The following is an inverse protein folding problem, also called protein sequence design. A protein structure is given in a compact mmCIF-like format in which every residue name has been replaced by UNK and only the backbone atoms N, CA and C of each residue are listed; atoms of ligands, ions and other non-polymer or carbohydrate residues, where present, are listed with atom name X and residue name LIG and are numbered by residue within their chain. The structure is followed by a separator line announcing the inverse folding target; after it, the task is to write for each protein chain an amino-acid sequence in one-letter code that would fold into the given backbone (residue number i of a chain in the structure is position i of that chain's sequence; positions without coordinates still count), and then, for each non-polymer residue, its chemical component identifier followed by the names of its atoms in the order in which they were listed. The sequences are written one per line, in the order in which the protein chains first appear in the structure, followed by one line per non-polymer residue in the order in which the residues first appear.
data_IF_702589021832
#
_entry.id   IF_702589021832
#
_cell.length_a   1.000
_cell.length_b   1.000
_cell.length_c   1.000
_cell.angle_alpha   90.00
_cell.angle_beta   90.00
_cell.angle_gamma   90.00
#
_symmetry.space_group_name_H-M   'P 1'
#
loop_
_entity.id
_entity.type
_entity.pdbx_description
1 polymer ?
#
# COMPACT_ATOMS: atom_id res chain seq x y z
N UNK A 1 6.67 8.13 12.01
CA UNK A 1 5.58 8.75 11.79
C UNK A 1 6.19 10.37 11.00
N UNK A 2 6.84 10.67 10.08
CA UNK A 2 7.14 11.59 9.48
C UNK A 2 6.46 12.62 9.05
N UNK A 3 6.06 13.74 9.58
CA UNK A 3 5.10 14.85 9.87
C UNK A 3 4.33 14.81 8.27
N UNK A 4 2.68 14.39 7.97
CA UNK A 4 2.07 14.88 6.93
C UNK A 4 2.37 16.52 6.63
N UNK A 5 3.65 16.85 5.76
CA UNK A 5 3.24 18.12 5.85
C UNK A 5 2.72 18.04 4.60
N UNK A 6 1.44 18.82 5.00
CA UNK A 6 0.35 19.09 4.15
C UNK A 6 -0.06 20.47 3.28
N UNK A 7 1.42 20.98 3.33
CA UNK A 7 2.28 22.02 2.48
C UNK A 7 2.91 21.08 1.06
N UNK A 8 3.10 19.90 0.85
CA UNK A 8 3.77 19.17 0.00
C UNK A 8 2.35 18.74 -0.95
N UNK A 9 3.44 18.98 -2.28
CA UNK A 9 2.39 18.49 -3.96
C UNK A 9 1.93 16.83 -3.58
N UNK A 10 0.26 17.19 -3.77
CA UNK A 10 -0.63 15.76 -3.30
C UNK A 10 0.23 14.35 -4.05
N UNK A 11 0.66 14.60 -4.78
CA UNK A 11 0.67 13.12 -5.86
C UNK A 11 2.32 13.49 -5.15
N UNK A 12 2.92 14.29 -4.18
CA UNK A 12 4.14 13.65 -3.97
C UNK A 12 4.07 13.01 -2.11
N UNK A 13 2.36 13.99 -1.78
CA UNK A 13 1.56 13.11 -0.69
C UNK A 13 1.35 11.44 -1.00
N UNK A 14 0.79 11.46 -1.85
CA UNK A 14 0.32 10.21 -2.42
C UNK A 14 1.37 8.80 -2.57
N UNK A 15 2.49 8.86 -3.34
CA UNK A 15 4.15 9.03 -3.41
C UNK A 15 4.57 8.22 -1.94
N UNK A 16 4.50 9.05 -0.95
CA UNK A 16 5.03 8.98 0.55
C UNK A 16 4.22 7.59 0.96
N UNK A 17 3.11 8.34 0.81
CA UNK A 17 1.94 7.23 1.39
C UNK A 17 2.11 5.56 1.04
N UNK A 18 2.27 5.63 -0.23
CA UNK A 18 2.37 3.80 -0.84
C UNK A 18 3.69 3.59 -0.52
N UNK A 19 5.18 4.32 -0.38
CA UNK A 19 6.46 3.65 -0.07
C UNK A 19 6.48 3.59 1.36
N UNK A 20 5.32 4.16 2.37
CA UNK A 20 5.48 4.37 4.03
C UNK A 20 4.99 3.15 4.31
N UNK A 21 3.86 2.90 3.19
CA UNK A 21 2.55 1.87 3.43
C UNK A 21 3.18 0.43 3.29
N UNK A 22 4.29 0.40 2.11
CA UNK A 22 5.01 -1.28 1.64
C UNK A 22 6.35 -1.06 2.61
N UNK A 23 7.30 0.15 2.79
CA UNK A 23 8.52 -0.16 4.22
C UNK A 23 7.76 -0.37 5.38
N UNK A 24 6.44 -0.37 5.66
CA UNK A 24 6.01 -1.02 7.23
C UNK A 24 6.01 -1.87 6.83
N UNK A 25 4.80 -2.35 5.88
CA UNK A 25 4.39 -4.19 5.58
C UNK A 25 5.67 -4.87 5.78
N UNK A 26 7.38 -4.61 5.00
CA UNK A 26 8.07 -5.54 5.13
C UNK A 26 8.13 -5.24 6.57
N UNK A 27 8.19 -4.97 7.30
CA UNK A 27 8.60 -5.02 8.98
C UNK A 27 7.71 -5.50 9.77
N UNK A 28 6.27 -5.73 9.08
CA UNK A 28 5.13 -6.68 9.63
C UNK A 28 4.44 -8.27 8.67
N UNK A 29 5.54 -8.75 8.13
CA UNK A 29 4.97 -9.64 6.95
C UNK A 29 3.88 -10.68 7.33
N UNK A 30 3.81 -10.91 8.88
CA UNK A 30 2.73 -11.36 9.22
C UNK A 30 1.32 -11.03 9.27
N UNK A 31 1.06 -9.16 9.23
CA UNK A 31 0.03 -8.98 9.13
C UNK A 31 -0.47 -8.71 7.77
N UNK A 32 0.22 -8.78 6.36
CA UNK A 32 -0.11 -9.26 5.24
C UNK A 32 -0.87 -10.62 5.21
N UNK A 33 0.04 -11.26 5.55
CA UNK A 33 -0.43 -12.91 5.42
C UNK A 33 -1.74 -13.06 6.25
N UNK A 34 -1.37 -12.37 7.54
CA UNK A 34 -3.51 -12.72 8.18
C UNK A 34 -4.48 -11.96 7.39
N UNK A 35 -4.02 -10.65 7.07
CA UNK A 35 -5.53 -10.22 6.73
C UNK A 35 -5.68 -10.80 4.91
N UNK A 36 -4.70 -11.16 4.73
CA UNK A 36 -4.89 -12.42 3.27
C UNK A 36 -5.89 -13.33 3.24
N UNK A 37 -5.66 -14.13 4.41
CA UNK A 37 -6.44 -15.28 4.93
C UNK A 37 -7.53 -14.84 5.10
N UNK A 38 -7.51 -13.83 5.96
CA UNK A 38 -9.07 -13.77 6.57
C UNK A 38 -9.47 -12.78 5.72
N UNK A 39 -9.22 -11.96 5.01
CA UNK A 39 -10.45 -11.44 4.02
C UNK A 39 -10.59 -12.29 2.85
N UNK A 40 -10.89 -13.20 2.78
CA UNK A 40 -11.54 -14.23 2.26
C UNK A 40 -12.69 -14.51 1.98
N UNK A 41 -13.08 -14.75 3.36
CA UNK A 41 -13.95 -15.21 4.00
C UNK A 41 -14.91 -13.79 4.86
N UNK A 42 -16.36 -14.05 5.25
CA UNK A 42 -17.04 -13.33 6.08
C UNK A 42 -16.79 -13.91 7.45
N UNK A 43 -15.94 -13.65 8.18
CA UNK A 43 -15.22 -14.25 9.70
C UNK A 43 -15.89 -13.36 11.18
N UNK A 44 -15.81 -13.70 12.03
CA UNK A 44 -15.85 -12.44 13.31
C UNK A 44 -14.32 -11.93 13.67
N UNK A 45 -13.33 -12.77 12.55
CA UNK A 45 -11.70 -12.56 12.90
C UNK A 45 -11.62 -11.32 11.82
N UNK A 46 -12.35 -11.07 10.88
CA UNK A 46 -12.42 -10.09 9.63
C UNK A 46 -12.79 -8.92 9.80
N UNK A 47 -14.23 -9.14 11.11
CA UNK A 47 -14.45 -7.87 11.87
C UNK A 47 -13.86 -7.26 12.69
N UNK A 48 -13.32 -8.21 13.35
CA UNK A 48 -12.04 -7.67 14.75
C UNK A 48 -10.77 -6.89 13.56
N UNK A 49 -10.78 -7.40 12.88
CA UNK A 49 -9.31 -7.22 12.13
C UNK A 49 -9.37 -5.92 11.07
N UNK A 50 -10.76 -5.83 10.82
CA UNK A 50 -11.66 -4.71 10.18
C UNK A 50 -11.75 -3.08 10.82
N UNK A 51 -12.47 -3.62 11.90
CA UNK A 51 -12.55 -2.61 12.85
C UNK A 51 -11.13 -1.59 13.49
N UNK A 52 -10.67 -3.04 13.82
CA UNK A 52 -9.34 -2.25 15.02
C UNK A 52 -7.79 -2.19 13.97
N UNK A 53 -7.51 -2.39 12.99
CA UNK A 53 -6.55 -2.46 12.29
C UNK A 53 -6.84 -1.73 11.08
N UNK A 54 -7.55 -2.62 10.04
CA UNK A 54 -7.92 -2.03 8.87
C UNK A 54 -8.51 -0.55 8.35
N UNK A 55 -9.50 -0.47 9.64
CA UNK A 55 -10.40 1.09 9.45
C UNK A 55 -9.77 2.22 9.83
N UNK A 56 -8.70 2.28 11.03
CA UNK A 56 -8.10 3.13 11.40
C UNK A 56 -7.19 3.85 10.22
N UNK A 57 -6.81 2.93 9.77
CA UNK A 57 -5.49 3.25 8.72
C UNK A 57 -6.25 3.66 6.87
N UNK A 58 -7.35 2.73 7.21
CA UNK A 58 -8.17 3.02 5.93
C UNK A 58 -8.24 4.87 5.54
N UNK A 59 -9.19 5.02 7.25
CA UNK A 59 -9.67 6.24 6.88
C UNK A 59 -8.83 7.62 6.96
N UNK A 60 -7.48 7.52 7.43
CA UNK A 60 -6.24 8.56 6.94
C UNK A 60 -5.78 8.31 5.75
N UNK A 61 -6.14 7.36 4.56
CA UNK A 61 -5.39 7.09 3.54
C UNK A 61 -6.55 8.21 2.90
N UNK A 62 -7.80 7.71 2.67
CA UNK A 62 -8.82 8.21 1.78
C UNK A 62 -8.43 9.75 1.61
N UNK A 63 -8.05 10.53 2.30
CA UNK A 63 -8.07 11.65 2.25
C UNK A 63 -7.00 12.28 1.31
N UNK A 64 -5.89 10.97 1.47
CA UNK A 64 -4.45 11.44 0.68
C UNK A 64 -4.61 10.99 -0.43
N UNK A 65 -5.57 10.35 -0.92
CA UNK A 65 -6.11 9.76 -2.30
C UNK A 65 -7.06 10.77 -2.91
N UNK A 66 -7.96 11.42 -2.09
CA UNK A 66 -9.08 11.76 -2.97
C UNK A 66 -8.24 13.22 -3.37
N UNK A 67 -7.84 13.72 -2.44
CA UNK A 67 -7.11 15.22 -3.08
C UNK A 67 -6.50 15.44 -4.27
N UNK A 68 -5.64 14.56 -4.88
CA UNK A 68 -5.19 14.27 -6.25
C UNK A 68 -6.07 14.13 -6.90
N UNK A 69 -7.61 13.55 -6.87
CA UNK A 69 -8.40 13.07 -7.75
C UNK A 69 -9.51 13.88 -7.83
N UNK A 70 -9.23 15.39 -6.60
CA UNK A 70 -10.32 16.07 -6.61
C UNK A 70 -9.81 17.76 -7.73
N UNK A 71 -8.59 17.47 -7.27
CA UNK A 71 -7.56 18.55 -8.34
C UNK A 71 -7.53 17.78 -9.60
N UNK A 72 -8.19 16.91 -10.28
CA UNK A 72 -8.48 16.05 -11.36
C UNK A 72 -6.89 15.81 -11.83
N UNK A 73 -5.85 15.52 -10.84
CA UNK A 73 -4.64 15.17 -10.91
C UNK A 73 -4.59 13.47 -11.23
N UNK A 74 -5.24 12.55 -10.74
CA UNK A 74 -5.35 11.29 -11.29
C UNK A 74 -6.39 11.17 -11.87
N UNK A 75 -6.64 10.07 -12.46
CA UNK A 75 -7.91 9.04 -12.77
C UNK A 75 -9.24 8.93 -11.95
N UNK A 76 -10.44 9.07 -12.58
CA UNK A 76 -11.77 8.67 -11.52
C UNK A 76 -11.92 7.49 -10.96
N UNK A 77 -10.70 6.57 -10.18
CA UNK A 77 -11.40 5.48 -9.95
C UNK A 77 -11.41 5.54 -8.56
N UNK A 78 -12.26 4.02 -8.06
CA UNK A 78 -12.93 3.96 -6.78
C UNK A 78 -11.52 3.99 -5.44
N UNK A 79 -11.69 4.57 -4.42
CA UNK A 79 -10.80 4.20 -3.60
C UNK A 79 -9.73 2.88 -3.46
N UNK A 80 -11.46 1.67 -3.10
CA UNK A 80 -11.16 0.34 -3.01
C UNK A 80 -10.12 -0.30 -4.40
N UNK A 81 -10.82 0.19 -5.40
CA UNK A 81 -9.62 -0.31 -6.18
C UNK A 81 -8.19 0.00 -6.60
N UNK A 82 -7.71 0.81 -5.55
CA UNK A 82 -6.57 1.38 -5.25
C UNK A 82 -5.88 0.94 -4.04
N UNK A 83 -6.74 0.53 -2.87
CA UNK A 83 -6.49 -0.09 -1.63
C UNK A 83 -6.19 -1.62 -2.20
N UNK A 84 -7.00 -2.39 -3.03
CA UNK A 84 -6.33 -3.70 -2.76
C UNK A 84 -5.71 -4.10 -4.04
N UNK A 85 -4.98 -2.94 -4.77
CA UNK A 85 -3.81 -2.81 -5.98
C UNK A 85 -2.79 -2.76 -4.72
N UNK A 86 -2.54 -1.57 -4.04
CA UNK A 86 -1.66 -1.35 -2.92
C UNK A 86 -1.75 -2.65 -1.86
N UNK A 87 -2.41 -2.91 -1.30
CA UNK A 87 -2.47 -4.22 0.05
C UNK A 87 -2.25 -5.52 -0.47
N UNK A 88 -2.88 -5.81 -1.44
CA UNK A 88 -2.80 -7.60 -2.37
C UNK A 88 -1.81 -7.06 -3.29
N UNK A 89 -1.75 -6.10 -3.86
CA UNK A 89 -0.53 -6.43 -4.90
C UNK A 89 0.75 -5.87 -4.99
N UNK A 90 0.57 -4.24 -4.19
CA UNK A 90 2.01 -4.14 -3.62
C UNK A 90 2.77 -4.73 -2.60
N UNK A 91 2.08 -5.15 -1.19
CA UNK A 91 2.31 -5.85 -0.01
C UNK A 91 2.74 -7.53 -0.12
N UNK A 92 1.88 -8.11 -1.71
CA UNK A 92 2.01 -9.41 -1.50
C UNK A 92 3.12 -10.26 -1.28
N UNK A 93 4.08 -9.60 -1.40
CA UNK A 93 5.34 -10.42 -1.52
C UNK A 93 5.92 -10.51 -0.03
N UNK A 94 5.82 -9.96 0.43
CA UNK A 94 5.98 -9.72 2.50
C UNK A 94 4.89 -10.89 3.05
N UNK A 95 3.49 -11.01 2.46
CA UNK A 95 2.34 -12.02 2.33
C UNK A 95 2.93 -13.53 2.17
N UNK A 96 3.43 -12.87 1.08
CA UNK A 96 4.16 -15.00 0.61
C UNK A 96 5.92 -14.57 -0.01
N UNK A 97 6.46 -14.88 0.82
CA UNK A 97 7.91 -14.55 1.17
C UNK A 97 8.51 -16.18 0.63
N UNK A 98 7.52 -17.26 0.80
CA UNK A 98 8.24 -18.80 0.48
C UNK A 98 7.88 -18.65 -1.37
N UNK A 99 6.83 -18.03 -1.92
CA UNK A 99 6.96 -17.99 -2.92
C UNK A 99 7.63 -16.81 -3.66
N UNK A 100 8.06 -15.76 -2.96
CA UNK A 100 8.47 -14.88 -3.50
C UNK A 100 10.28 -15.15 -3.67
N UNK A 101 11.03 -15.94 -2.32
CA UNK A 101 12.03 -16.53 -2.65
C UNK A 101 12.44 -17.89 -4.20
N UNK A 102 11.40 -18.31 -4.38
CA UNK A 102 11.35 -18.82 -5.19
C UNK A 102 11.59 -17.86 -6.84
N UNK A 103 10.87 -17.42 -7.34
CA UNK A 103 10.73 -16.13 -8.41
C UNK A 103 12.30 -15.85 -7.98
N UNK A 104 12.88 -15.27 -6.56
CA UNK A 104 13.98 -14.50 -7.42
C UNK A 104 14.66 -14.33 -5.46
N UNK A 105 15.14 -14.82 -4.61
CA UNK A 105 15.72 -14.83 -3.16
C UNK A 105 16.11 -13.58 -2.85
N UNK A 106 16.86 -12.64 -4.27
CA UNK A 106 16.87 -11.33 -3.59
C UNK A 106 15.77 -10.07 -3.04
N UNK A 107 14.30 -10.88 -3.42
CA UNK A 107 12.99 -9.76 -3.05
C UNK A 107 12.75 -10.10 -1.97
N UNK A 108 13.32 -11.02 -0.96
CA UNK A 108 13.08 -11.55 0.03
C UNK A 108 13.89 -11.27 1.25
N UNK A 109 15.39 -10.14 0.53
CA UNK A 109 15.70 -9.03 1.23
C UNK A 109 15.41 -7.97 2.68
N UNK A 110 15.50 -8.36 3.68
CA UNK A 110 15.37 -7.10 4.69
C UNK A 110 16.33 -6.14 4.52
N UNK A 111 17.41 -5.77 3.70
CA UNK A 111 17.92 -4.78 3.80
C UNK A 111 17.42 -3.07 3.60
N UNK A 112 17.09 -2.51 4.39
CA UNK A 112 16.52 -1.01 4.07
C UNK A 112 16.14 -0.48 2.45
N UNK A 113 17.87 -0.49 2.00
CA UNK A 113 18.00 -0.59 0.53
C UNK A 113 16.96 -0.74 -0.51
N UNK A 114 16.61 -2.34 -0.17
CA UNK A 114 16.39 -3.38 -1.18
C UNK A 114 14.91 -2.81 -0.92
N UNK A 115 14.59 -2.78 0.16
CA UNK A 115 12.90 -2.54 0.27
C UNK A 115 12.52 -1.24 -0.30
N UNK A 116 12.68 -0.48 0.26
CA UNK A 116 12.70 1.45 -0.34
C UNK A 116 13.00 0.96 -1.76
N UNK A 117 14.26 0.38 -2.46
CA UNK A 117 13.63 0.32 -3.63
C UNK A 117 12.55 -0.42 -4.57
N UNK A 118 12.18 -1.72 -3.89
CA UNK A 118 10.78 -1.88 -4.21
C UNK A 118 9.70 -1.10 -3.67
N UNK A 119 9.30 -0.62 -2.85
CA UNK A 119 8.34 0.51 -2.42
C UNK A 119 8.31 1.61 -3.46
N UNK A 120 9.42 2.21 -3.89
CA UNK A 120 9.90 3.19 -5.02
C UNK A 120 9.15 2.35 -6.28
N UNK A 121 9.20 1.27 -6.73
CA UNK A 121 9.07 0.72 -7.61
C UNK A 121 7.84 0.50 -7.81
N UNK A 122 6.97 0.14 -6.92
CA UNK A 122 5.70 -0.30 -6.56
C UNK A 122 4.58 1.31 -6.78
N UNK A 123 5.40 2.26 -6.23
CA UNK A 123 4.59 3.66 -6.28
C UNK A 123 4.80 4.80 -7.65
N UNK A 124 6.08 4.10 -8.63
CA UNK A 124 6.08 4.71 -9.44
C UNK A 124 5.28 3.68 -10.49
N UNK A 125 4.67 2.19 -10.59
CA UNK A 125 3.51 1.87 -11.30
C UNK A 125 2.31 2.62 -10.79
N UNK A 126 2.04 2.33 -9.53
CA UNK A 126 0.56 2.73 -9.44
C UNK A 126 0.45 4.30 -9.61
N UNK A 127 1.53 5.27 -9.47
CA UNK A 127 1.13 6.89 -9.98
C UNK A 127 0.92 6.64 -11.13
N UNK A 128 1.75 6.15 -11.96
CA UNK A 128 1.96 6.08 -13.60
C UNK A 128 0.68 5.75 -14.02
N UNK A 129 -0.21 4.69 -13.39
CA UNK A 129 -1.14 4.23 -13.76
C UNK A 129 -2.70 4.56 -13.25
N UNK A 130 -2.18 5.82 -12.78
CA UNK A 130 -3.47 6.55 -12.05
C UNK A 130 -2.91 8.23 -12.52
N UNK A 131 -1.94 8.33 -12.67
CA UNK A 131 -1.93 9.92 -13.22
C UNK A 131 -2.52 10.23 -14.73
N UNK A 132 -2.78 11.47 -14.69
CA UNK A 132 -3.76 12.02 -16.49
C UNK A 132 -2.47 12.45 -16.77
N UNK A 133 -1.49 13.17 -16.37
CA UNK A 133 -0.58 13.88 -17.53
C UNK A 133 0.41 12.51 -17.82
N UNK A 134 0.45 12.28 -19.07
CA UNK A 134 1.77 11.02 -19.09
C UNK A 134 2.76 12.15 -19.83
#
# INVERSE_FOLDING_TARGET
MAADDEAADPMVRLRMLIRNFIEYSATRPYLARLVTLEGAAATDRLDYLYHHYIEPIRSRFIPVFELPHDQGRIKKVPYETFYFLLTSGGSALYGQIALASMMNPELTSTEETRVRLYAENVAKVLLNGLSLSS
#
